data_IF_814601861258
#
_entry.id   IF_814601861258
#
_cell.length_a   1.000
_cell.length_b   1.000
_cell.length_c   1.000
_cell.angle_alpha   90.00
_cell.angle_beta   90.00
_cell.angle_gamma   90.00
#
_symmetry.space_group_name_H-M   'P 1'
#
loop_
_entity.id
_entity.type
_entity.pdbx_description
1 polymer ?
#
# COMPACT_ATOMS: atom_id res chain seq x y z
N UNK A 1 29.66 30.38 31.70
CA UNK A 1 28.59 30.70 30.98
C UNK A 1 28.62 30.16 29.74
N UNK A 2 29.22 30.26 28.82
CA UNK A 2 29.41 29.19 27.74
C UNK A 2 29.02 28.19 27.53
N UNK A 3 29.52 27.33 28.14
CA UNK A 3 29.61 25.51 28.34
C UNK A 3 27.94 25.14 28.28
N UNK A 4 27.47 25.81 29.28
CA UNK A 4 25.54 25.83 29.97
C UNK A 4 25.28 26.00 28.17
N UNK A 5 24.81 27.02 27.57
CA UNK A 5 24.22 27.91 26.37
C UNK A 5 24.45 26.38 25.31
N UNK A 6 25.73 25.60 25.41
CA UNK A 6 26.28 24.87 24.27
C UNK A 6 25.09 23.62 24.78
N UNK A 7 25.26 23.07 25.78
CA UNK A 7 24.09 22.21 26.63
C UNK A 7 22.29 22.58 26.39
N UNK A 8 22.25 23.53 26.86
CA UNK A 8 20.77 23.91 26.37
C UNK A 8 20.35 23.74 24.92
N UNK A 9 21.41 24.37 23.74
CA UNK A 9 21.02 24.05 22.54
C UNK A 9 20.98 22.52 22.05
N UNK A 10 21.59 21.83 22.14
CA UNK A 10 21.61 20.30 21.77
C UNK A 10 20.48 19.73 22.69
N UNK A 11 19.91 20.06 23.69
CA UNK A 11 19.08 19.42 24.31
C UNK A 11 17.81 20.11 23.59
N UNK A 12 17.88 21.48 23.13
CA UNK A 12 16.62 21.94 22.17
C UNK A 12 16.33 21.22 21.09
N UNK A 13 17.46 21.04 20.12
CA UNK A 13 17.61 19.93 19.13
C UNK A 13 17.94 18.75 18.56
N UNK A 14 18.10 18.16 20.05
CA UNK A 14 17.55 16.48 20.29
C UNK A 14 15.88 16.54 20.97
N UNK A 15 14.97 17.65 21.50
CA UNK A 15 13.89 17.53 21.41
C UNK A 15 12.87 18.00 20.71
N UNK A 16 13.51 18.59 19.66
CA UNK A 16 13.03 19.28 18.10
C UNK A 16 13.34 17.49 16.86
N UNK A 17 13.64 16.82 17.23
CA UNK A 17 14.02 15.55 16.92
C UNK A 17 12.76 14.09 16.96
N UNK A 18 12.32 14.67 18.46
CA UNK A 18 11.00 13.93 18.82
C UNK A 18 9.76 14.42 18.76
N UNK A 19 9.77 15.94 17.65
CA UNK A 19 8.39 16.39 18.12
C UNK A 19 7.86 16.20 16.22
N UNK A 20 7.58 15.17 15.80
CA UNK A 20 6.51 15.02 15.16
C UNK A 20 6.21 13.12 14.06
N UNK A 21 6.16 12.79 15.47
CA UNK A 21 5.05 11.41 15.39
C UNK A 21 3.59 11.90 15.23
N UNK A 22 3.49 12.24 13.68
CA UNK A 22 2.13 12.19 13.61
C UNK A 22 1.45 11.27 13.84
N UNK A 23 0.00 11.45 14.72
CA UNK A 23 -0.42 9.79 14.70
C UNK A 23 -1.24 9.48 13.88
N UNK A 24 -0.24 8.55 12.92
CA UNK A 24 -0.36 8.06 11.90
C UNK A 24 -1.62 6.66 11.97
N UNK A 25 -2.50 7.08 12.24
CA UNK A 25 -3.79 6.35 12.11
C UNK A 25 -3.53 4.94 11.05
N UNK A 26 -3.49 4.01 11.64
CA UNK A 26 -3.38 2.68 10.54
C UNK A 26 -4.77 2.60 10.01
N UNK A 27 -5.14 2.97 8.74
CA UNK A 27 -5.93 1.82 8.24
C UNK A 27 -6.13 0.19 8.05
N UNK A 28 -7.34 0.00 8.18
CA UNK A 28 -7.44 -1.31 8.24
C UNK A 28 -7.78 -1.53 6.41
N UNK A 29 -7.57 -2.49 5.73
CA UNK A 29 -7.63 -3.06 4.63
C UNK A 29 -8.74 -4.09 4.85
N UNK A 30 -10.11 -3.83 4.56
CA UNK A 30 -11.34 -4.47 4.26
C UNK A 30 -11.60 -5.30 5.99
N UNK A 31 -11.97 -6.53 5.93
CA UNK A 31 -11.63 -7.22 6.94
C UNK A 31 -10.48 -7.88 7.44
N UNK A 32 -9.78 -7.83 6.73
CA UNK A 32 -8.19 -8.76 6.78
C UNK A 32 -7.44 -8.12 8.15
N UNK A 33 -6.65 -9.13 8.45
CA UNK A 33 -5.40 -8.53 9.77
C UNK A 33 -4.60 -7.44 9.07
N UNK A 34 -4.81 -6.97 7.84
CA UNK A 34 -3.96 -5.99 7.53
C UNK A 34 -4.08 -4.41 7.84
N UNK A 35 -2.85 -3.58 7.86
CA UNK A 35 -3.33 -2.17 8.00
C UNK A 35 -2.05 -1.51 7.40
N UNK A 36 -2.28 -0.31 6.85
CA UNK A 36 -1.70 0.35 6.17
C UNK A 36 -1.30 1.88 6.81
N UNK A 37 -0.80 2.46 6.74
CA UNK A 37 -0.48 4.26 7.05
C UNK A 37 -0.95 4.97 5.27
N UNK A 38 -1.88 5.51 5.11
CA UNK A 38 -2.03 6.51 4.30
C UNK A 38 -1.02 7.61 4.63
N UNK A 39 -0.76 8.28 3.52
CA UNK A 39 -0.44 9.50 3.47
C UNK A 39 -1.64 10.58 3.82
N UNK A 40 -1.21 12.09 4.21
CA UNK A 40 -2.42 12.78 4.48
C UNK A 40 -2.64 13.00 2.87
N UNK A 41 -4.39 13.62 2.80
CA UNK A 41 -5.28 14.27 2.06
C UNK A 41 -6.05 12.69 0.99
N UNK A 42 -5.37 11.53 1.38
CA UNK A 42 -6.50 10.68 0.79
C UNK A 42 -7.73 10.29 1.66
N UNK A 43 -8.54 10.17 1.37
CA UNK A 43 -9.98 9.88 0.96
C UNK A 43 -10.38 8.56 0.47
N UNK A 44 -11.06 7.96 0.95
CA UNK A 44 -12.24 6.80 0.54
C UNK A 44 -13.65 6.97 0.28
N UNK A 45 -13.87 6.21 -1.00
CA UNK A 45 -15.52 5.84 -1.33
C UNK A 45 -15.58 4.66 -0.57
N UNK A 46 -16.66 4.24 -0.69
CA UNK A 46 -17.15 2.95 -0.39
C UNK A 46 -18.91 3.05 -1.50
N UNK A 47 -19.12 3.28 -2.56
CA UNK A 47 -19.75 3.85 -3.68
C UNK A 47 -18.74 3.22 -4.71
N UNK A 48 -20.12 2.43 -5.35
CA UNK A 48 -19.89 1.40 -6.80
C UNK A 48 -19.16 0.40 -6.44
N UNK A 49 -18.55 -0.39 -5.66
CA UNK A 49 -17.49 -1.97 -5.45
C UNK A 49 -17.75 -2.34 -6.57
N UNK A 50 -17.18 -2.88 -7.19
CA UNK A 50 -16.79 -4.25 -7.92
C UNK A 50 -16.95 -5.59 -7.16
N UNK A 51 -17.33 -7.10 -7.02
CA UNK A 51 -17.17 -7.88 -6.39
C UNK A 51 -16.06 -7.97 -5.69
N UNK A 52 -15.67 -8.35 -4.62
CA UNK A 52 -14.40 -8.48 -3.92
C UNK A 52 -13.40 -7.02 -3.42
N UNK A 53 -14.46 -5.68 -4.12
CA UNK A 53 -13.42 -4.92 -3.68
C UNK A 53 -14.07 -4.20 -2.58
N UNK A 54 -13.35 -4.09 -1.70
CA UNK A 54 -13.51 -3.31 -0.58
C UNK A 54 -13.08 -1.93 -0.21
N UNK A 55 -12.60 -1.22 -0.46
CA UNK A 55 -11.94 0.21 -0.83
C UNK A 55 -11.26 0.84 -1.60
N UNK A 56 -11.58 1.95 -2.15
CA UNK A 56 -11.42 2.61 -3.18
C UNK A 56 -10.03 4.11 -2.49
N UNK A 57 -8.69 3.90 -2.86
CA UNK A 57 -8.16 5.79 -2.01
C UNK A 57 -7.95 6.36 -2.75
N UNK A 58 -7.95 7.76 -2.97
CA UNK A 58 -7.94 8.25 -3.42
C UNK A 58 -7.45 9.45 -3.17
N UNK A 59 -6.67 10.76 -4.22
CA UNK A 59 -6.29 12.20 -3.65
C UNK A 59 -6.68 12.97 -4.53
N UNK A 60 -7.41 13.89 -4.15
CA UNK A 60 -7.76 14.92 -5.42
C UNK A 60 -6.50 16.28 -6.27
N UNK A 61 -5.18 15.35 -5.76
CA UNK A 61 -4.27 15.96 -6.51
C UNK A 61 -3.42 15.16 -7.95
N UNK A 62 -4.17 14.28 -8.66
CA UNK A 62 -4.52 12.78 -9.47
C UNK A 62 -2.98 12.44 -8.89
N UNK A 63 -2.29 12.31 -7.58
CA UNK A 63 -1.85 11.14 -7.10
C UNK A 63 -2.04 9.89 -7.19
N UNK A 64 -1.54 8.99 -6.52
CA UNK A 64 -1.59 7.26 -6.79
C UNK A 64 -3.39 7.03 -5.81
N UNK A 65 -4.17 6.71 -7.33
CA UNK A 65 -5.37 5.47 -6.51
C UNK A 65 -5.38 4.54 -6.49
N UNK A 66 -5.64 3.96 -5.50
CA UNK A 66 -5.90 2.24 -5.47
C UNK A 66 -6.61 1.75 -4.65
N UNK A 67 -6.89 0.53 -5.39
CA UNK A 67 -8.14 -0.30 -5.15
C UNK A 67 -7.52 -1.08 -3.78
N UNK A 68 -8.30 -1.78 -3.12
CA UNK A 68 -8.05 -3.11 -2.22
C UNK A 68 -9.16 -3.91 -2.70
N UNK A 69 -8.72 -5.42 -2.74
CA UNK A 69 -9.82 -6.06 -2.87
C UNK A 69 -9.37 -7.39 -2.09
N UNK A 70 -10.21 -8.16 -1.86
CA UNK A 70 -10.29 -8.94 -0.87
C UNK A 70 -11.45 -10.06 -0.62
N UNK A 71 -10.88 -11.34 -0.65
CA UNK A 71 -11.58 -12.87 -0.74
C UNK A 71 -10.96 -13.75 -0.21
N UNK A 72 -11.81 -14.64 0.65
CA UNK A 72 -11.55 -15.76 0.86
C UNK A 72 -10.72 -16.62 0.62
N UNK A 73 -9.65 -17.40 1.49
CA UNK A 73 -8.79 -18.26 0.62
C UNK A 73 -9.83 -19.53 0.18
N UNK A 74 -9.41 -19.88 -0.59
CA UNK A 74 -9.96 -21.76 -1.08
C UNK A 74 -8.93 -22.44 -0.54
N UNK A 75 -9.36 -23.32 -0.84
CA UNK A 75 -8.70 -24.93 -0.11
C UNK A 75 -7.77 -25.56 -0.96
N UNK A 76 -7.84 -25.20 -2.05
CA UNK A 76 -7.01 -25.37 -3.27
C UNK A 76 -6.50 -24.39 -3.85
N UNK A 77 -6.02 -23.52 -2.92
CA UNK A 77 -4.86 -22.19 -3.98
C UNK A 77 -4.01 -21.87 -2.60
N UNK A 78 -3.09 -21.68 -3.29
CA UNK A 78 -2.47 -20.94 -2.52
C UNK A 78 -1.54 -19.54 -3.33
N UNK A 79 -1.22 -18.86 -2.06
CA UNK A 79 -1.12 -17.05 -2.94
C UNK A 79 -0.22 -17.26 -3.87
N UNK A 80 0.80 -17.98 -4.18
CA UNK A 80 1.81 -18.24 -5.18
C UNK A 80 0.81 -18.70 -6.41
N UNK A 81 -0.37 -19.28 -6.25
CA UNK A 81 -0.79 -19.93 -7.53
C UNK A 81 -2.40 -18.82 -7.66
N UNK A 82 -2.43 -18.24 -6.54
CA UNK A 82 -3.13 -17.47 -7.32
C UNK A 82 -2.46 -16.01 -7.71
N UNK A 83 -1.78 -15.19 -6.97
CA UNK A 83 -1.01 -14.80 -7.59
C UNK A 83 0.01 -14.72 -9.63
N UNK A 84 -0.21 -15.65 -9.24
CA UNK A 84 0.56 -16.37 -10.92
C UNK A 84 -0.62 -16.43 -11.99
N UNK A 85 -1.69 -16.69 -11.59
CA UNK A 85 -3.21 -16.56 -12.18
C UNK A 85 -3.46 -15.15 -12.49
N UNK A 86 -3.49 -14.25 -11.38
CA UNK A 86 -3.73 -13.04 -12.28
C UNK A 86 -2.50 -12.25 -12.99
N UNK A 87 -1.53 -12.74 -12.19
CA UNK A 87 -0.25 -12.40 -13.28
C UNK A 87 -0.15 -12.79 -14.72
N UNK A 88 -0.46 -13.52 -14.87
CA UNK A 88 -0.55 -14.86 -16.62
C UNK A 88 -1.93 -13.94 -17.29
N UNK A 89 -3.04 -13.89 -16.73
CA UNK A 89 -4.09 -13.26 -16.68
C UNK A 89 -3.67 -11.73 -17.77
N UNK A 90 -2.93 -10.92 -17.16
CA UNK A 90 -2.52 -9.65 -17.28
C UNK A 90 -0.88 -9.65 -18.61
N UNK A 91 -0.24 -10.99 -18.74
CA UNK A 91 0.71 -11.36 -19.89
C UNK A 91 1.96 -10.80 -19.00
N UNK A 92 2.03 -11.02 -17.74
CA UNK A 92 3.36 -10.40 -16.94
C UNK A 92 3.55 -11.95 -16.06
N UNK A 93 4.31 -11.88 -14.83
CA UNK A 93 4.72 -12.49 -13.72
C UNK A 93 4.61 -11.93 -12.43
N UNK A 94 4.52 -13.17 -12.14
CA UNK A 94 4.53 -13.07 -10.12
C UNK A 94 5.95 -12.81 -9.59
N UNK A 95 6.08 -11.84 -8.83
CA UNK A 95 7.43 -11.85 -8.19
C UNK A 95 6.76 -12.43 -6.31
N UNK A 96 7.81 -12.76 -5.93
CA UNK A 96 7.56 -12.38 -4.76
C UNK A 96 8.56 -11.88 -4.05
N UNK A 97 7.86 -11.26 -2.84
CA UNK A 97 8.32 -10.03 -2.25
C UNK A 97 8.28 -10.40 -0.90
N UNK A 98 8.70 -9.42 -0.15
CA UNK A 98 8.78 -9.22 1.37
C UNK A 98 8.72 -7.75 2.20
N UNK A 99 7.64 -7.22 2.61
CA UNK A 99 7.26 -6.19 3.40
C UNK A 99 7.43 -6.30 4.61
N UNK A 100 8.33 -5.38 5.36
CA UNK A 100 8.14 -5.58 6.77
C UNK A 100 7.71 -7.01 7.57
N UNK A 101 8.62 -8.13 6.93
CA UNK A 101 8.66 -9.85 7.13
C UNK A 101 7.15 -9.79 6.70
N UNK A 102 6.27 -9.59 6.33
CA UNK A 102 5.22 -10.16 6.05
C UNK A 102 5.00 -10.72 4.07
N UNK A 103 5.30 -12.03 4.11
CA UNK A 103 5.44 -12.44 2.89
C UNK A 103 4.16 -12.21 1.84
N UNK A 104 4.50 -12.08 0.62
CA UNK A 104 3.32 -11.64 -0.86
C UNK A 104 4.02 -11.90 -2.32
N UNK A 105 3.15 -11.73 -2.70
CA UNK A 105 3.92 -11.36 -4.19
C UNK A 105 3.04 -9.66 -4.45
N UNK A 106 4.70 -9.80 -6.21
CA UNK A 106 3.61 -8.52 -6.82
C UNK A 106 4.25 -8.84 -7.96
N UNK A 107 2.91 -8.28 -9.29
CA UNK A 107 3.36 -7.97 -10.16
C UNK A 107 2.60 -6.50 -10.89
N UNK A 108 2.89 -6.57 -12.27
CA UNK A 108 2.88 -5.23 -12.79
C UNK A 108 1.86 -5.43 -13.97
N UNK A 109 1.15 -4.82 -13.94
CA UNK A 109 0.02 -4.97 -15.24
C UNK A 109 0.16 -3.24 -16.04
N UNK A 110 -0.47 -3.83 -17.60
CA UNK A 110 -1.09 -2.57 -17.89
C UNK A 110 -2.43 -2.54 -18.60
N UNK A 111 -2.99 -1.44 -18.19
CA UNK A 111 -4.74 -1.32 -18.26
C UNK A 111 -4.90 0.41 -18.75
N UNK A 112 -5.95 0.01 -19.86
CA UNK A 112 -6.50 1.44 -20.59
C UNK A 112 -7.77 1.55 -19.62
N UNK A 113 -7.63 2.71 -19.66
CA UNK A 113 -8.74 3.57 -18.90
C UNK A 113 -9.14 4.95 -19.22
N UNK A 114 -10.05 5.31 -19.33
CA UNK A 114 -10.26 6.97 -19.97
C UNK A 114 -9.55 7.08 -21.77
N UNK A 115 -8.95 6.08 -22.22
CA UNK A 115 -8.08 6.82 -23.49
C UNK A 115 -6.89 7.10 -22.67
N UNK A 116 -6.17 6.86 -21.58
CA UNK A 116 -5.19 6.57 -21.17
C UNK A 116 -4.89 5.01 -20.42
N UNK A 117 -3.34 5.08 -20.80
CA UNK A 117 -3.00 3.34 -20.42
C UNK A 117 -1.96 3.83 -18.93
N UNK A 118 -2.65 3.07 -18.12
CA UNK A 118 -1.92 3.00 -16.79
C UNK A 118 -1.24 1.71 -16.33
N UNK A 119 -0.22 1.94 -15.82
CA UNK A 119 0.62 1.16 -14.90
C UNK A 119 0.24 0.63 -13.72
N UNK A 120 0.07 -0.14 -13.52
CA UNK A 120 -1.13 -0.80 -12.09
C UNK A 120 -0.15 -1.46 -11.79
N UNK A 121 0.73 -1.18 -10.32
CA UNK A 121 1.21 -2.23 -9.24
C UNK A 121 0.37 -2.72 -8.41
N UNK A 122 0.15 -4.21 -8.94
CA UNK A 122 -0.45 -5.13 -7.94
C UNK A 122 0.62 -5.51 -6.77
N UNK A 123 -0.22 -5.74 -5.42
CA UNK A 123 0.51 -6.33 -4.52
C UNK A 123 -0.11 -7.01 -3.65
N UNK A 124 -0.29 -9.01 -3.61
CA UNK A 124 -0.90 -9.59 -2.72
C UNK A 124 -0.15 -9.92 -1.81
N UNK A 125 -0.82 -10.45 -0.53
CA UNK A 125 -1.03 -10.44 1.10
C UNK A 125 -2.00 -11.39 1.31
N UNK A 126 -1.97 -12.53 2.24
CA UNK A 126 -2.37 -13.39 2.96
C UNK A 126 -2.29 -13.48 4.48
N UNK A 127 -3.95 -13.35 5.59
CA UNK A 127 -4.02 -13.96 6.58
C UNK A 127 -4.23 -15.44 6.92
N UNK A 128 -4.82 -15.57 7.78
CA UNK A 128 -5.02 -16.68 8.15
C UNK A 128 -6.61 -16.96 7.46
N UNK A 129 -7.63 -16.38 6.93
CA UNK A 129 -9.15 -16.22 6.10
C UNK A 129 -8.88 -15.67 5.24
N UNK A 130 -8.29 -14.66 4.58
CA UNK A 130 -8.12 -13.85 3.34
C UNK A 130 -7.15 -13.54 2.53
N UNK A 131 -7.13 -13.61 1.23
CA UNK A 131 -5.98 -13.18 0.56
C UNK A 131 -6.61 -11.57 0.29
N UNK A 132 -5.63 -10.30 0.49
CA UNK A 132 -5.76 -9.28 0.08
C UNK A 132 -4.95 -8.82 -0.91
N UNK A 133 -5.10 -8.17 -1.93
CA UNK A 133 -4.92 -7.24 -3.21
C UNK A 133 -5.09 -5.41 -2.95
N UNK A 134 -3.80 -5.20 -3.02
CA UNK A 134 -3.56 -3.62 -3.45
C UNK A 134 -2.85 -3.50 -5.01
N UNK A 135 -4.34 -2.85 -5.25
CA UNK A 135 -3.47 -2.22 -6.93
C UNK A 135 -3.46 -1.02 -7.40
N UNK A 136 -2.68 -0.30 -7.04
CA UNK A 136 -1.64 1.07 -6.76
C UNK A 136 -2.07 1.54 -8.76
N UNK A 137 -2.53 2.17 -9.19
CA UNK A 137 -2.65 3.32 -10.34
C UNK A 137 -1.90 3.80 -10.58
N UNK A 138 -0.72 3.61 -11.47
CA UNK A 138 0.40 5.21 -11.95
C UNK A 138 0.05 5.35 -13.68
N UNK A 139 0.82 6.40 -13.41
CA UNK A 139 0.98 6.51 -14.92
C UNK A 139 2.64 6.38 -14.85
N UNK A 140 3.83 5.66 -14.40
CA UNK A 140 4.62 4.80 -14.51
C UNK A 140 5.94 6.03 -14.01
N UNK A 141 5.27 7.37 -13.22
CA UNK A 141 6.55 8.37 -13.17
C UNK A 141 7.39 7.56 -12.03
N UNK A 142 8.58 7.88 -11.63
CA UNK A 142 9.51 7.82 -10.61
C UNK A 142 9.16 7.87 -9.34
N UNK A 143 8.15 9.39 -8.94
CA UNK A 143 7.59 10.11 -7.83
C UNK A 143 6.54 9.19 -7.91
N UNK A 144 5.93 8.71 -8.58
CA UNK A 144 4.73 7.75 -7.93
C UNK A 144 5.08 6.57 -7.53
N UNK A 145 6.04 5.83 -8.25
CA UNK A 145 6.79 4.28 -7.47
C UNK A 145 7.17 4.52 -6.13
N UNK A 146 7.65 5.82 -6.15
CA UNK A 146 8.19 6.35 -4.64
C UNK A 146 6.78 6.42 -3.90
N UNK A 147 6.33 7.25 -4.10
CA UNK A 147 4.56 7.05 -3.05
C UNK A 147 4.53 5.99 -3.17
N UNK A 148 4.08 5.11 -4.07
CA UNK A 148 3.27 3.50 -3.35
C UNK A 148 4.70 2.62 -2.83
N UNK A 149 5.80 3.02 -2.53
CA UNK A 149 6.84 2.88 -1.84
C UNK A 149 6.45 2.76 -0.64
N UNK A 150 6.22 4.28 -0.61
CA UNK A 150 6.23 4.60 0.65
C UNK A 150 4.34 4.40 1.44
N UNK A 151 3.46 3.93 0.61
CA UNK A 151 2.24 3.47 1.27
C UNK A 151 2.70 2.27 1.76
N UNK A 152 2.69 1.38 1.36
CA UNK A 152 3.64 -0.31 0.87
C UNK A 152 4.28 -0.42 2.14
N UNK A 153 5.43 -0.08 2.24
CA UNK A 153 6.36 -0.05 3.45
C UNK A 153 5.94 0.20 4.57
N UNK A 154 4.33 0.70 4.80
CA UNK A 154 3.94 1.15 6.39
C UNK A 154 2.72 -0.62 6.38
N UNK A 155 2.86 -1.80 5.52
CA UNK A 155 2.31 -2.76 6.02
C UNK A 155 2.31 -3.21 7.09
N UNK A 156 1.22 -3.25 7.91
CA UNK A 156 1.89 -4.62 9.01
C UNK A 156 0.07 -5.48 9.30
N UNK A 157 0.65 -6.49 9.26
CA UNK A 157 -0.30 -7.69 9.93
C UNK A 157 0.16 -8.03 11.37
N UNK A 158 -1.59 -7.46 12.30
CA UNK A 158 -1.91 -7.33 13.37
C UNK A 158 -2.14 -8.62 14.14
#
# INVERSE_FOLDING_TARGET
MKKIAILCLVMVLALSLFACKKDENPTKLGTSDFTIVLPEGYASTEDDFDEDQVAYYYKDDESIDFDVYQWEKGDEYTLESEANTYAEAYGTTAEAVTVNGIKGYKYVSAEDYDGKTYTVVNYMFEDDVYIVELCFWTIGTAEEYKAVDEIINTLKKN
#
